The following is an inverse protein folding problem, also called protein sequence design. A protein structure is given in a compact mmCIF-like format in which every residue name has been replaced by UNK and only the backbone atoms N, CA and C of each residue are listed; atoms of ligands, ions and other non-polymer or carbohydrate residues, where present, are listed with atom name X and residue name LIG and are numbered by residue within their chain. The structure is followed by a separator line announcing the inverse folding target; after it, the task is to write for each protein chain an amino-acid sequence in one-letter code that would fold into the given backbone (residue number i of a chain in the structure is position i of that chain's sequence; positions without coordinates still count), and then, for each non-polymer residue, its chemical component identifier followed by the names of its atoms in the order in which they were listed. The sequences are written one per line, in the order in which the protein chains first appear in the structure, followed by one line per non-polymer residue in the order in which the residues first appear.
data_IF_392792877084
#
_entry.id   IF_392792877084
#
_cell.length_a   1.000
_cell.length_b   1.000
_cell.length_c   1.000
_cell.angle_alpha   90.00
_cell.angle_beta   90.00
_cell.angle_gamma   90.00
#
_symmetry.space_group_name_H-M   'P 1'
#
loop_
_entity.id
_entity.type
_entity.pdbx_description
1 polymer ?
#
# COMPACT_ATOMS: atom_id res chain seq x y z
N UNK A 1 2.57 -0.32 -6.02
CA UNK A 1 1.32 -1.48 -6.31
C UNK A 1 2.02 -2.42 -6.69
N UNK A 2 1.61 -4.00 -6.20
CA UNK A 2 2.23 -5.36 -5.74
C UNK A 2 1.26 -5.95 -7.09
N UNK A 3 -0.12 -5.89 -6.52
CA UNK A 3 -1.38 -6.79 -7.29
C UNK A 3 -2.46 -6.08 -7.78
N UNK A 4 -2.48 -6.51 -9.04
CA UNK A 4 -4.25 -5.95 -9.90
C UNK A 4 -5.14 -7.35 -9.79
N UNK A 5 -6.31 -6.69 -8.91
CA UNK A 5 -7.34 -7.76 -8.80
C UNK A 5 -8.31 -6.77 -9.99
N UNK A 6 -8.70 -7.50 -11.15
CA UNK A 6 -9.46 -6.88 -12.20
C UNK A 6 -10.65 -8.02 -12.70
N UNK A 7 -11.95 -7.71 -12.12
CA UNK A 7 -13.09 -8.29 -12.67
C UNK A 7 -13.14 -7.18 -14.17
N UNK A 8 -13.18 -8.61 -14.91
CA UNK A 8 -13.66 -8.19 -16.61
C UNK A 8 -14.76 -7.96 -16.69
N UNK A 9 -15.08 -6.26 -17.28
CA UNK A 9 -16.54 -5.95 -16.98
C UNK A 9 -17.10 -6.58 -18.00
N UNK A 10 -16.60 -6.89 -19.13
CA UNK A 10 -17.33 -7.96 -20.31
C UNK A 10 -17.89 -9.35 -19.82
N UNK A 11 -17.41 -9.58 -19.22
CA UNK A 11 -16.89 -11.02 -19.13
C UNK A 11 -18.20 -11.28 -17.97
N UNK A 12 -17.80 -10.02 -16.66
CA UNK A 12 -18.92 -10.36 -15.50
C UNK A 12 -20.53 -9.91 -16.49
N UNK A 13 -20.51 -9.03 -17.27
CA UNK A 13 -21.68 -9.15 -17.88
C UNK A 13 -22.50 -10.26 -18.48
N UNK A 14 -21.47 -11.42 -18.63
CA UNK A 14 -22.28 -12.33 -19.52
C UNK A 14 -23.00 -13.75 -18.33
N UNK A 15 -22.55 -13.59 -16.83
CA UNK A 15 -22.45 -14.16 -15.86
C UNK A 15 -24.33 -13.96 -15.65
N UNK A 16 -24.96 -14.82 -16.19
CA UNK A 16 -26.57 -15.19 -15.99
C UNK A 16 -26.87 -15.97 -14.26
N UNK A 17 -25.81 -16.66 -13.69
CA UNK A 17 -25.96 -17.08 -12.38
C UNK A 17 -25.65 -16.74 -11.34
N UNK A 18 -26.85 -15.84 -10.20
CA UNK A 18 -26.68 -15.06 -9.32
C UNK A 18 -25.87 -15.97 -8.39
N UNK A 19 -25.50 -17.25 -8.24
CA UNK A 19 -24.24 -18.04 -7.42
C UNK A 19 -22.93 -17.28 -8.33
N UNK A 20 -22.97 -17.59 -9.10
CA UNK A 20 -21.28 -17.08 -9.75
C UNK A 20 -21.26 -15.67 -9.69
N UNK A 21 -21.90 -15.02 -9.22
CA UNK A 21 -21.66 -13.16 -8.92
C UNK A 21 -21.86 -13.09 -7.40
N UNK A 22 -21.97 -13.93 -6.62
CA UNK A 22 -22.00 -13.67 -5.12
C UNK A 22 -20.45 -14.60 -4.61
N UNK A 23 -20.23 -15.97 -5.69
CA UNK A 23 -18.90 -16.04 -5.72
C UNK A 23 -17.72 -15.08 -6.04
N UNK A 24 -17.89 -14.24 -6.37
CA UNK A 24 -16.69 -13.14 -7.12
C UNK A 24 -16.84 -11.92 -6.05
N UNK A 25 -18.03 -11.69 -4.95
CA UNK A 25 -17.71 -11.14 -3.99
C UNK A 25 -17.17 -12.00 -2.71
N UNK A 26 -17.30 -12.64 -3.09
CA UNK A 26 -16.32 -14.09 -1.96
C UNK A 26 -14.90 -14.02 -2.80
N UNK A 27 -14.75 -14.10 -3.40
CA UNK A 27 -13.61 -14.20 -4.07
C UNK A 27 -12.67 -12.74 -3.73
N UNK A 28 -13.63 -11.55 -3.78
CA UNK A 28 -12.88 -10.48 -3.68
C UNK A 28 -12.64 -10.27 -2.17
N UNK A 29 -13.28 -10.81 -1.22
CA UNK A 29 -13.48 -11.01 0.59
C UNK A 29 -11.94 -11.37 0.40
N UNK A 30 -11.80 -12.63 0.07
CA UNK A 30 -10.78 -13.61 0.17
C UNK A 30 -9.67 -13.25 0.15
N UNK A 31 -9.83 -12.52 -1.47
CA UNK A 31 -8.43 -11.34 -1.74
C UNK A 31 -8.12 -10.31 -0.96
N UNK A 32 -8.76 -9.79 -0.47
CA UNK A 32 -9.00 -8.73 0.79
C UNK A 32 -8.19 -8.92 2.10
N UNK A 33 -8.60 -10.38 2.57
CA UNK A 33 -8.04 -10.92 3.73
C UNK A 33 -6.84 -11.35 3.85
N UNK A 34 -6.20 -12.23 2.48
CA UNK A 34 -4.97 -12.59 1.79
C UNK A 34 -3.50 -11.69 1.41
N UNK A 35 -4.31 -10.89 0.92
CA UNK A 35 -3.15 -9.82 0.33
C UNK A 35 -2.94 -8.85 1.20
N UNK A 36 -1.87 -8.06 1.08
CA UNK A 36 -0.76 -7.44 1.95
C UNK A 36 -2.09 -5.79 2.40
N UNK A 37 -1.99 -5.17 2.92
CA UNK A 37 -2.79 -3.85 3.37
C UNK A 37 -2.03 -3.12 2.17
N UNK A 38 -2.61 -2.48 1.60
CA UNK A 38 -2.36 -1.14 0.35
C UNK A 38 -1.45 -1.48 -0.26
N UNK A 39 -1.39 -3.11 -0.83
CA UNK A 39 -0.56 -3.70 -1.97
C UNK A 39 -1.28 -3.84 -2.82
N UNK A 40 -2.11 -3.86 -2.92
CA UNK A 40 -3.03 -4.25 -4.31
C UNK A 40 -4.07 -3.38 -4.60
N UNK A 41 -4.84 -3.47 -5.88
CA UNK A 41 -5.83 -2.50 -6.55
C UNK A 41 -6.93 -3.21 -6.78
N UNK A 42 -8.00 -2.55 -6.74
CA UNK A 42 -9.15 -3.69 -7.48
C UNK A 42 -9.98 -2.73 -8.44
N UNK A 43 -10.18 -3.46 -9.34
CA UNK A 43 -10.59 -2.53 -10.82
C UNK A 43 -11.89 -3.68 -11.42
N UNK A 44 -13.16 -2.92 -11.73
CA UNK A 44 -14.24 -3.87 -12.26
C UNK A 44 -15.36 -3.19 -12.40
N UNK A 45 -16.04 -4.05 -13.40
CA UNK A 45 -17.83 -3.12 -13.85
C UNK A 45 -18.36 -2.30 -12.70
N UNK A 46 -18.56 -0.90 -13.19
CA UNK A 46 -19.74 -0.14 -12.73
C UNK A 46 -19.52 -0.08 -10.74
N UNK A 47 -20.42 -0.05 -10.13
CA UNK A 47 -20.79 0.51 -8.76
C UNK A 47 -20.32 -0.76 -8.54
N UNK A 48 -19.36 -0.76 -7.28
CA UNK A 48 -19.30 -1.51 -5.87
C UNK A 48 -20.01 -1.00 -4.93
N UNK A 49 -20.18 -1.86 -4.15
CA UNK A 49 -21.32 -1.74 -3.28
C UNK A 49 -22.49 -1.45 -3.09
N UNK A 50 -22.99 -1.77 -4.31
CA UNK A 50 -24.55 -1.81 -4.57
C UNK A 50 -25.20 -2.98 -3.93
N UNK A 51 -26.46 -2.57 -3.35
CA UNK A 51 -27.60 -3.78 -3.00
C UNK A 51 -28.41 -3.74 -4.05
N UNK A 52 -28.57 -3.53 -4.78
CA UNK A 52 -29.31 -3.37 -6.22
C UNK A 52 -28.90 -4.22 -7.14
N UNK A 53 -29.11 -3.54 -8.58
CA UNK A 53 -28.58 -4.34 -9.66
C UNK A 53 -27.05 -4.79 -9.60
N UNK A 54 -26.97 -6.30 -9.54
CA UNK A 54 -25.67 -6.89 -9.16
C UNK A 54 -25.70 -6.97 -10.72
N UNK A 55 -25.72 -6.70 -11.76
CA UNK A 55 -25.43 -7.26 -13.04
C UNK A 55 -24.51 -5.32 -13.15
N UNK A 56 -24.79 -4.37 -12.66
CA UNK A 56 -24.02 -3.31 -12.97
C UNK A 56 -23.02 -3.19 -12.06
N UNK A 57 -22.86 -4.32 -10.82
CA UNK A 57 -21.18 -3.86 -10.31
C UNK A 57 -21.14 -4.69 -9.24
N UNK A 58 -19.91 -4.96 -8.92
CA UNK A 58 -19.90 -6.16 -7.85
C UNK A 58 -20.44 -5.69 -6.38
N UNK A 59 -21.39 -6.40 -5.64
CA UNK A 59 -21.97 -6.65 -4.44
C UNK A 59 -20.74 -6.61 -3.12
N UNK A 60 -20.22 -6.29 -3.36
CA UNK A 60 -19.62 -6.01 -2.03
C UNK A 60 -19.56 -5.30 -1.19
N UNK A 61 -19.16 -5.10 0.38
CA UNK A 61 -19.59 -4.05 1.49
C UNK A 61 -18.56 -4.04 1.77
N UNK A 62 -18.22 -2.63 2.62
CA UNK A 62 -17.08 -2.09 2.76
C UNK A 62 -15.42 -3.20 3.37
N UNK A 63 -16.17 -4.38 4.67
CA UNK A 63 -15.22 -4.86 5.01
C UNK A 63 -14.36 -5.91 3.44
N UNK A 64 -15.32 -6.12 2.68
CA UNK A 64 -15.08 -7.05 1.57
C UNK A 64 -13.81 -6.18 0.73
N UNK A 65 -13.59 -4.85 0.96
CA UNK A 65 -12.75 -4.23 0.31
C UNK A 65 -11.16 -3.43 0.95
N UNK A 66 -11.84 -3.01 2.14
CA UNK A 66 -11.01 -2.42 3.36
C UNK A 66 -9.19 -2.32 3.34
N UNK A 67 -8.90 -3.44 2.56
CA UNK A 67 -7.40 -3.44 2.47
C UNK A 67 -6.72 -3.13 1.27
N UNK A 68 -7.60 -2.75 0.22
CA UNK A 68 -7.37 -2.22 -1.45
C UNK A 68 -6.52 -0.78 -1.16
N UNK A 69 -5.72 -0.57 -2.06
CA UNK A 69 -4.97 1.02 -2.48
C UNK A 69 -5.81 1.53 -2.72
N UNK A 70 -6.73 0.75 -3.49
CA UNK A 70 -7.54 1.72 -4.51
C UNK A 70 -8.45 1.25 -5.34
N UNK A 71 -9.96 1.74 -5.42
CA UNK A 71 -10.86 1.11 -6.18
C UNK A 71 -11.09 1.75 -7.32
N UNK A 72 -10.86 1.31 -8.42
CA UNK A 72 -11.33 1.78 -9.81
C UNK A 72 -12.57 1.25 -10.56
N UNK A 73 -13.84 1.73 -10.38
CA UNK A 73 -15.02 1.39 -11.35
C UNK A 73 -15.23 1.74 -12.71
N UNK A 74 -14.72 1.00 -13.36
CA UNK A 74 -15.01 0.91 -15.15
C UNK A 74 -16.64 0.67 -15.40
N UNK A 75 -16.81 1.98 -16.07
CA UNK A 75 -17.72 1.92 -16.82
C UNK A 75 -17.62 1.64 -18.49
N UNK A 76 -18.99 0.40 -18.72
CA UNK A 76 -18.91 0.57 -20.13
C UNK A 76 -20.19 0.80 -20.57
N UNK A 77 -20.45 1.30 -21.78
CA UNK A 77 -21.44 2.38 -22.53
C UNK A 77 -22.55 1.25 -22.63
N UNK A 78 -22.06 -0.16 -22.52
CA UNK A 78 -22.67 -1.25 -23.73
C UNK A 78 -24.16 -2.03 -23.23
N UNK A 79 -24.37 -1.32 -22.38
CA UNK A 79 -25.70 -1.88 -21.92
C UNK A 79 -25.97 0.00 -21.51
N UNK A 80 -28.26 0.05 -22.04
CA UNK A 80 -28.45 1.46 -22.32
C UNK A 80 -28.56 2.14 -21.18
N UNK A 81 -28.03 1.67 -19.95
CA UNK A 81 -27.70 2.38 -18.63
C UNK A 81 -26.52 2.57 -18.34
N UNK A 82 -25.66 3.89 -18.36
CA UNK A 82 -24.46 4.09 -17.86
C UNK A 82 -24.73 3.72 -15.97
N UNK A 83 -23.73 2.89 -15.33
CA UNK A 83 -24.15 2.28 -14.15
C UNK A 83 -23.49 3.74 -13.37
N UNK A 84 -24.84 3.70 -12.27
CA UNK A 84 -24.40 5.24 -11.16
C UNK A 84 -23.28 4.62 -10.67
N UNK A 85 -22.21 5.15 -10.75
CA UNK A 85 -20.59 5.03 -9.74
C UNK A 85 -21.13 5.69 -8.25
N UNK A 86 -20.54 4.90 -7.75
CA UNK A 86 -20.13 5.35 -6.34
C UNK A 86 -20.13 6.71 -5.57
N UNK A 87 -19.57 7.38 -6.55
CA UNK A 87 -19.19 8.75 -6.07
C UNK A 87 -20.52 9.74 -5.27
N UNK A 88 -20.44 10.23 -4.16
CA UNK A 88 -21.40 10.76 -3.69
C UNK A 88 -22.28 10.17 -2.58
N UNK A 89 -22.08 8.38 -2.55
CA UNK A 89 -22.72 8.15 -1.42
C UNK A 89 -22.16 7.86 -0.24
N UNK A 90 -22.77 7.18 1.05
CA UNK A 90 -22.20 6.48 2.13
C UNK A 90 -20.45 5.32 1.97
N UNK A 91 -20.42 4.57 1.08
CA UNK A 91 -19.85 3.96 0.52
C UNK A 91 -18.56 4.33 -0.28
N UNK A 92 -18.74 5.65 -0.34
CA UNK A 92 -17.61 6.53 -1.63
C UNK A 92 -17.37 7.21 0.24
N UNK A 93 -17.90 7.74 0.82
CA UNK A 93 -16.96 8.10 2.02
C UNK A 93 -16.70 7.04 2.81
N UNK A 94 -17.01 5.88 3.09
CA UNK A 94 -16.41 5.02 3.77
C UNK A 94 -14.87 4.66 3.07
N UNK A 95 -14.97 4.86 1.73
CA UNK A 95 -13.07 4.80 0.92
C UNK A 95 -12.51 5.94 0.94
N UNK A 96 -13.44 7.10 1.38
CA UNK A 96 -12.26 8.58 1.50
C UNK A 96 -11.71 8.40 3.17
N UNK A 97 -12.28 8.28 3.86
CA UNK A 97 -12.27 8.05 5.79
C UNK A 97 -11.00 6.98 5.67
N UNK A 98 -11.09 5.68 4.59
CA UNK A 98 -9.98 4.65 4.81
C UNK A 98 -8.61 4.96 4.20
N UNK A 99 -8.78 6.46 3.29
CA UNK A 99 -8.06 6.65 2.27
C UNK A 99 -7.74 5.85 0.99
N UNK A 100 -8.76 4.83 0.55
CA UNK A 100 -8.63 4.16 -0.27
C UNK A 100 -8.70 4.89 -1.26
N UNK A 101 -8.38 5.09 -2.68
CA UNK A 101 -8.02 5.85 -3.86
C UNK A 101 -9.40 5.05 -4.79
N UNK A 102 -9.96 6.47 -5.29
CA UNK A 102 -10.81 6.50 -6.21
C UNK A 102 -11.16 6.58 -7.16
N UNK A 103 -11.37 5.84 -8.54
CA UNK A 103 -11.15 6.42 -9.93
C UNK A 103 -11.96 5.99 -10.66
N UNK A 104 -13.16 6.81 -10.85
CA UNK A 104 -14.15 6.21 -12.11
C UNK A 104 -13.45 6.17 -13.17
N UNK A 105 -13.52 5.37 -14.03
CA UNK A 105 -12.65 4.77 -15.53
C UNK A 105 -13.76 5.00 -16.65
N UNK A 106 -13.57 5.47 -17.37
CA UNK A 106 -14.60 5.29 -19.15
C UNK A 106 -13.49 4.88 -20.12
N UNK A 107 -13.67 3.81 -20.43
CA UNK A 107 -12.61 3.50 -20.94
C UNK A 107 -12.74 3.71 -22.79
N UNK A 108 -14.02 3.71 -23.03
CA UNK A 108 -14.71 4.51 -24.39
C UNK A 108 -14.32 5.35 -24.60
N UNK A 109 -13.80 6.73 -23.40
CA UNK A 109 -14.19 8.02 -23.82
C UNK A 109 -12.42 7.96 -24.53
N UNK A 110 -12.82 9.26 -25.60
CA UNK A 110 -11.89 9.00 -26.65
C UNK A 110 -10.17 9.84 -26.30
N UNK A 111 -10.45 9.94 -24.55
CA UNK A 111 -8.87 10.69 -23.85
C UNK A 111 -8.54 9.57 -23.55
N UNK A 112 -9.28 8.36 -22.64
CA UNK A 112 -8.76 6.93 -21.90
C UNK A 112 -7.88 6.43 -22.97
N UNK A 113 -6.67 6.37 -22.65
CA UNK A 113 -6.12 5.40 -23.33
C UNK A 113 -5.68 4.12 -22.28
N UNK A 114 -6.87 2.88 -22.30
CA UNK A 114 -6.69 1.69 -22.03
C UNK A 114 -6.15 0.18 -22.30
N UNK A 115 -4.88 -0.01 -21.63
CA UNK A 115 -4.02 -0.73 -22.27
C UNK A 115 -4.95 -2.35 -21.87
N UNK A 116 -5.51 -2.82 -22.56
CA UNK A 116 -6.47 -4.32 -22.50
C UNK A 116 -5.38 -5.25 -22.76
N UNK A 117 -4.49 -5.10 -23.23
CA UNK A 117 -3.05 -6.37 -23.38
C UNK A 117 -2.11 -6.54 -22.31
N UNK A 118 -2.46 -5.82 -21.19
CA UNK A 118 -1.94 -5.85 -19.96
C UNK A 118 -3.27 -7.23 -19.27
N UNK A 119 -4.34 -6.59 -19.46
CA UNK A 119 -5.58 -7.21 -18.21
C UNK A 119 -5.57 -8.97 -19.35
N UNK A 120 -5.61 -8.88 -20.72
CA UNK A 120 -5.28 -10.27 -21.31
C UNK A 120 -4.55 -11.09 -21.62
N UNK A 121 -3.01 -10.06 -21.51
CA UNK A 121 -2.08 -11.05 -21.99
C UNK A 121 -0.98 -11.65 -20.26
N UNK A 122 -1.52 -10.80 -19.26
CA UNK A 122 -0.80 -11.21 -18.04
C UNK A 122 -1.43 -13.05 -17.47
N UNK A 123 -0.27 -13.07 -17.42
CA UNK A 123 -0.63 -14.39 -16.41
C UNK A 123 -1.68 -14.38 -14.97
N UNK A 124 -2.73 -15.42 -14.81
CA UNK A 124 -3.89 -14.90 -13.89
C UNK A 124 -3.51 -15.83 -12.87
N UNK A 125 -3.40 -15.47 -11.39
CA UNK A 125 -2.99 -16.07 -10.17
C UNK A 125 -3.98 -16.88 -9.34
N UNK A 126 -5.57 -16.33 -9.91
CA UNK A 126 -6.84 -17.10 -9.31
C UNK A 126 -6.85 -18.43 -9.05
N UNK A 127 -6.59 -19.28 -9.60
CA UNK A 127 -6.62 -20.61 -9.83
C UNK A 127 -5.47 -21.11 -8.82
N UNK A 128 -4.50 -20.42 -8.46
CA UNK A 128 -3.15 -20.46 -7.47
C UNK A 128 -3.66 -20.55 -6.44
N UNK A 129 -4.05 -19.02 -6.40
CA UNK A 129 -4.51 -18.49 -5.02
C UNK A 129 -5.44 -19.46 -4.66
N UNK A 130 -6.88 -19.34 -5.22
CA UNK A 130 -8.37 -20.22 -4.59
C UNK A 130 -8.40 -21.34 -5.54
N UNK A 131 -7.99 -21.89 -5.51
CA UNK A 131 -8.36 -22.97 -6.65
C UNK A 131 -9.67 -23.48 -7.20
N UNK A 132 -10.37 -23.46 -5.65
CA UNK A 132 -12.46 -23.89 -5.53
C UNK A 132 -12.71 -22.81 -6.83
N UNK A 133 -12.11 -21.84 -6.89
CA UNK A 133 -12.63 -20.13 -7.70
C UNK A 133 -11.92 -20.73 -9.36
N UNK A 134 -11.23 -21.62 -9.25
CA UNK A 134 -10.44 -21.11 -10.67
C UNK A 134 -11.09 -21.51 -12.03
N UNK A 135 -12.69 -22.05 -11.80
CA UNK A 135 -13.63 -21.61 -13.09
C UNK A 135 -14.06 -20.69 -13.49
N UNK A 136 -13.47 -19.14 -12.45
CA UNK A 136 -13.96 -17.85 -12.54
C UNK A 136 -12.71 -17.13 -13.13
N UNK A 137 -11.81 -17.63 -13.48
CA UNK A 137 -10.72 -17.36 -14.16
C UNK A 137 -11.20 -16.62 -15.25
N UNK A 138 -11.66 -16.94 -16.29
CA UNK A 138 -12.26 -15.73 -17.02
C UNK A 138 -12.53 -14.36 -16.96
N UNK A 139 -12.88 -14.12 -15.62
CA UNK A 139 -13.78 -12.81 -14.96
C UNK A 139 -13.31 -12.34 -14.30
N UNK A 140 -12.40 -13.50 -13.05
CA UNK A 140 -11.21 -12.52 -12.14
C UNK A 140 -10.17 -12.95 -12.24
N UNK A 141 -9.61 -11.55 -12.26
CA UNK A 141 -7.82 -12.13 -13.10
C UNK A 141 -6.93 -11.33 -11.98
N UNK A 142 -6.45 -11.73 -11.34
CA UNK A 142 -5.16 -11.57 -10.29
C UNK A 142 -3.81 -11.53 -10.78
N UNK A 143 -3.56 -10.47 -11.00
CA UNK A 143 -2.00 -10.16 -11.58
C UNK A 143 -1.00 -9.34 -10.72
N UNK A 144 -0.57 -10.33 -9.97
CA UNK A 144 0.95 -10.05 -9.81
C UNK A 144 1.66 -9.47 -10.52
N UNK A 145 2.52 -8.08 -9.82
CA UNK A 145 3.70 -7.68 -11.27
C UNK A 145 4.41 -8.28 -11.22
N UNK A 146 5.15 -8.57 -10.16
CA UNK A 146 6.66 -9.51 -9.82
C UNK A 146 6.45 -10.34 -10.98
N UNK A 147 5.37 -11.52 -11.19
CA UNK A 147 5.23 -12.58 -12.06
C UNK A 147 4.74 -12.16 -13.32
N UNK A 148 4.48 -11.36 -13.93
CA UNK A 148 4.57 -10.88 -15.39
C UNK A 148 5.31 -9.58 -15.54
N UNK A 149 6.16 -8.58 -15.09
CA UNK A 149 7.00 -7.55 -15.29
C UNK A 149 8.10 -8.11 -14.27
N UNK A 150 9.25 -8.39 -14.77
CA UNK A 150 10.30 -8.63 -13.91
C UNK A 150 10.81 -7.35 -13.26
N UNK A 151 10.78 -7.33 -11.64
CA UNK A 151 11.42 -6.25 -10.80
C UNK A 151 10.86 -4.47 -11.21
N UNK A 152 9.60 -4.87 -11.75
CA UNK A 152 8.55 -3.51 -11.83
C UNK A 152 7.70 -3.67 -10.57
N UNK A 153 7.01 -2.40 -10.55
CA UNK A 153 5.78 -2.03 -9.86
C UNK A 153 4.78 -1.02 -10.54
N UNK A 154 3.63 -1.29 -10.49
CA UNK A 154 2.32 -0.55 -10.87
C UNK A 154 2.87 1.01 -10.17
N UNK A 155 2.38 1.61 -10.78
CA UNK A 155 2.49 3.20 -9.88
C UNK A 155 1.46 3.87 -10.63
N UNK A 156 0.19 4.59 -9.82
CA UNK A 156 -0.93 5.14 -10.43
C UNK A 156 -1.03 6.58 -9.90
N UNK A 157 -0.53 7.51 -10.95
CA UNK A 157 -0.53 8.91 -10.81
C UNK A 157 -1.96 9.67 -10.17
N UNK A 158 -2.62 10.14 -9.72
CA UNK A 158 -3.84 10.94 -10.11
C UNK A 158 -3.72 12.14 -9.74
N UNK A 159 -4.29 13.12 -10.39
CA UNK A 159 -4.71 14.50 -10.26
C UNK A 159 -6.18 14.79 -10.14
N UNK A 160 -6.55 15.44 -9.28
CA UNK A 160 -8.33 15.66 -8.94
C UNK A 160 -8.71 16.80 -10.27
N UNK A 161 -7.24 17.70 -9.84
CA UNK A 161 -7.92 19.12 -9.76
C UNK A 161 -8.10 19.09 -11.61
N UNK A 162 -7.25 18.61 -11.96
CA UNK A 162 -6.63 18.11 -13.78
C UNK A 162 -7.85 17.38 -14.09
N UNK A 163 -8.49 16.37 -13.37
CA UNK A 163 -9.36 15.46 -13.37
C UNK A 163 -8.34 14.04 -14.39
N UNK A 164 -7.18 14.11 -13.99
CA UNK A 164 -6.05 13.12 -14.71
C UNK A 164 -5.43 11.86 -14.03
N UNK A 165 -5.20 10.95 -14.51
CA UNK A 165 -5.20 9.85 -13.72
C UNK A 165 -3.97 9.33 -14.79
N UNK A 166 -2.83 8.66 -14.34
CA UNK A 166 -2.06 7.98 -15.60
C UNK A 166 -1.33 6.52 -14.06
N UNK A 167 -1.73 5.50 -15.09
CA UNK A 167 -0.97 4.39 -14.59
C UNK A 167 0.39 3.79 -15.25
N UNK A 168 1.36 3.13 -14.99
CA UNK A 168 2.11 2.83 -15.50
C UNK A 168 3.24 2.10 -14.72
N UNK A 169 4.39 1.01 -15.71
CA UNK A 169 5.35 0.00 -14.91
C UNK A 169 6.25 0.61 -14.49
N UNK A 170 7.04 0.94 -14.05
CA UNK A 170 8.60 1.23 -13.27
C UNK A 170 9.00 0.53 -12.32
N UNK A 171 11.04 0.47 -12.46
CA UNK A 171 11.04 -0.40 -11.39
C UNK A 171 11.15 0.16 -9.63
N UNK A 172 10.61 -0.68 -8.58
CA UNK A 172 10.14 -0.35 -7.88
C UNK A 172 11.62 0.42 -7.11
N UNK A 173 11.22 1.84 -6.63
CA UNK A 173 12.38 3.01 -6.64
C UNK A 173 13.16 2.83 -5.57
N UNK A 174 14.21 2.60 -6.52
CA UNK A 174 15.61 2.93 -6.28
C UNK A 174 15.55 4.75 -6.07
N UNK A 175 15.77 4.68 -5.04
CA UNK A 175 15.83 6.65 -4.38
C UNK A 175 18.11 6.44 -5.12
N UNK A 176 17.73 6.39 -6.54
CA UNK A 176 18.82 6.72 -6.82
C UNK A 176 19.27 8.04 -6.44
N UNK A 177 20.40 8.31 -6.05
CA UNK A 177 21.03 9.50 -5.57
C UNK A 177 21.41 10.57 -6.12
N UNK A 178 21.31 10.41 -7.22
CA UNK A 178 21.81 11.26 -8.39
C UNK A 178 21.05 12.58 -8.93
N UNK A 179 19.79 12.18 -8.26
CA UNK A 179 19.10 13.77 -8.24
C UNK A 179 18.13 14.55 -7.61
N UNK A 180 18.65 14.29 -6.37
CA UNK A 180 18.00 15.01 -5.04
C UNK A 180 18.83 15.86 -4.98
N UNK A 181 19.96 16.15 -5.55
CA UNK A 181 19.98 17.77 -5.38
C UNK A 181 19.12 18.90 -5.69
N UNK A 182 18.60 18.68 -6.48
CA UNK A 182 17.29 19.88 -7.04
C UNK A 182 15.97 20.00 -6.83
N UNK A 183 15.59 19.20 -5.96
CA UNK A 183 14.01 19.43 -5.55
C UNK A 183 13.34 18.66 -4.18
N UNK A 184 13.84 18.81 -3.39
CA UNK A 184 13.41 18.55 -2.29
C UNK A 184 11.80 18.36 -1.98
N UNK A 185 11.23 17.25 -2.74
CA UNK A 185 10.04 17.71 -2.56
C UNK A 185 9.60 16.61 -1.12
N UNK A 186 9.50 17.81 0.18
CA UNK A 186 8.84 17.54 0.70
C UNK A 186 7.50 16.95 0.84
N UNK A 187 7.09 15.83 1.04
CA UNK A 187 5.90 15.05 0.53
C UNK A 187 5.00 16.27 1.43
N UNK A 188 4.23 16.99 0.70
CA UNK A 188 2.75 17.72 0.86
C UNK A 188 2.28 17.25 1.91
N UNK A 189 2.36 17.48 3.15
CA UNK A 189 1.02 17.10 4.07
C UNK A 189 0.21 17.73 3.53
N UNK A 190 -1.22 17.26 3.13
CA UNK A 190 -2.82 18.09 3.23
C UNK A 190 -2.58 17.94 4.81
N UNK A 191 -3.70 19.34 5.07
CA UNK A 191 -4.47 19.31 6.56
C UNK A 191 -4.97 18.07 7.01
N UNK A 192 -4.52 16.71 6.05
CA UNK A 192 -5.61 15.46 7.42
C UNK A 192 -4.28 14.48 8.34
N UNK A 193 -4.76 13.82 9.11
CA UNK A 193 -4.64 13.17 9.70
C UNK A 193 -4.03 11.62 9.37
N UNK A 194 -4.48 11.45 7.98
CA UNK A 194 -3.94 10.35 7.29
C UNK A 194 -3.13 10.08 6.47
N UNK A 195 -1.93 11.03 6.73
CA UNK A 195 -0.67 10.77 6.41
C UNK A 195 0.15 10.92 6.82
N UNK A 196 -0.18 10.55 8.45
CA UNK A 196 1.03 10.85 9.30
C UNK A 196 2.16 9.43 9.56
N UNK A 197 1.63 8.54 9.06
CA UNK A 197 2.62 6.76 8.87
C UNK A 197 3.14 7.48 7.69
N UNK A 198 2.72 7.64 6.54
CA UNK A 198 3.66 8.08 5.46
C UNK A 198 4.76 9.21 5.43
N UNK A 199 4.78 10.42 6.23
CA UNK A 199 5.78 11.39 7.18
C UNK A 199 6.75 10.42 7.85
N UNK A 200 6.23 9.56 8.51
CA UNK A 200 7.07 8.95 9.84
C UNK A 200 7.65 7.77 8.91
N UNK A 201 7.29 7.44 7.75
CA UNK A 201 8.25 5.99 7.52
C UNK A 201 9.00 6.89 6.18
N UNK A 202 8.76 8.14 5.79
CA UNK A 202 9.79 8.74 4.79
C UNK A 202 10.90 9.26 5.76
N UNK A 203 10.81 9.84 6.78
CA UNK A 203 12.07 9.87 7.86
C UNK A 203 12.73 9.18 8.68
N UNK A 204 12.06 7.91 8.52
CA UNK A 204 12.85 6.56 9.01
C UNK A 204 13.77 6.23 8.02
N UNK A 205 13.38 5.95 6.80
CA UNK A 205 14.23 5.95 5.43
C UNK A 205 15.44 7.00 5.26
N UNK A 206 15.06 8.18 5.50
CA UNK A 206 15.96 9.31 5.85
C UNK A 206 17.07 9.33 7.09
N UNK A 207 16.56 8.50 8.12
CA UNK A 207 17.40 8.15 9.19
C UNK A 207 18.69 7.16 8.87
N UNK A 208 17.68 6.26 8.25
CA UNK A 208 18.44 4.97 7.83
C UNK A 208 19.61 5.00 6.87
N UNK A 209 19.53 6.14 5.45
CA UNK A 209 20.58 6.41 4.71
C UNK A 209 21.27 7.38 4.64
N UNK A 210 21.08 7.78 6.42
CA UNK A 210 22.07 9.00 6.91
C UNK A 210 23.35 8.57 7.98
N UNK A 211 22.50 6.80 8.38
CA UNK A 211 23.39 6.70 9.20
C UNK A 211 24.52 6.41 9.06
N UNK A 212 25.82 6.61 9.56
CA UNK A 212 26.98 5.91 9.06
C UNK A 212 27.08 4.23 10.12
N UNK A 213 26.48 3.46 9.32
CA UNK A 213 26.57 1.87 9.94
C UNK A 213 27.96 1.16 9.90
N UNK A 214 28.85 1.67 9.72
CA UNK A 214 30.44 0.91 9.75
C UNK A 214 30.79 1.71 10.98
N UNK A 215 30.62 2.94 11.03
CA UNK A 215 31.23 3.59 12.72
C UNK A 215 30.46 3.13 13.39
N UNK A 216 29.48 3.07 13.17
CA UNK A 216 27.87 3.32 14.35
C UNK A 216 27.85 1.70 15.15
N UNK A 217 28.96 0.29 14.12
CA UNK A 217 29.06 -1.02 14.40
C UNK A 217 27.39 -1.61 14.04
N UNK A 218 26.76 -1.25 12.92
CA UNK A 218 25.00 -1.62 12.94
C UNK A 218 25.37 -2.39 11.47
N UNK A 219 24.50 -3.59 11.71
CA UNK A 219 24.56 -4.60 10.32
C UNK A 219 22.92 -4.38 10.02
N UNK A 220 22.21 -3.62 10.62
CA UNK A 220 20.82 -3.55 10.01
C UNK A 220 19.63 -2.69 10.88
N UNK A 221 18.97 -2.15 10.17
CA UNK A 221 18.11 -0.81 10.45
C UNK A 221 16.72 -1.49 9.78
N UNK A 222 15.65 -1.71 10.75
CA UNK A 222 14.13 -2.13 10.32
C UNK A 222 13.10 -1.39 11.03
N UNK A 223 12.18 -0.69 10.22
CA UNK A 223 10.94 -0.07 10.56
C UNK A 223 9.77 -1.28 10.84
N UNK A 224 9.47 -0.98 12.08
CA UNK A 224 7.94 -1.92 13.02
C UNK A 224 7.51 -1.08 13.20
N UNK A 225 6.20 -1.88 13.99
CA UNK A 225 5.16 -1.46 14.83
C UNK A 225 4.08 -0.39 14.20
N UNK A 226 3.34 1.03 14.49
CA UNK A 226 2.14 1.13 13.54
C UNK A 226 2.50 2.11 12.31
N UNK A 227 3.59 2.45 12.51
CA UNK A 227 4.52 3.16 11.04
C UNK A 227 5.03 2.12 9.82
N UNK A 228 4.93 1.46 10.26
CA UNK A 228 5.34 -0.23 9.76
C UNK A 228 3.79 -0.55 8.92
N UNK A 229 3.23 -0.46 10.20
CA UNK A 229 1.48 -1.28 9.50
C UNK A 229 0.44 -0.08 8.74
N UNK A 230 1.39 1.02 8.51
CA UNK A 230 0.33 2.02 7.83
C UNK A 230 -0.54 2.31 8.60
N UNK A 231 -0.76 2.59 9.91
CA UNK A 231 -1.77 2.82 11.20
C UNK A 231 -0.95 3.96 11.75
N UNK A 232 -0.19 4.65 12.25
CA UNK A 232 0.42 5.53 12.77
C UNK A 232 -0.43 6.91 12.33
N UNK A 233 -0.89 7.55 13.94
CA UNK A 233 -1.52 8.18 13.43
C UNK A 233 -0.72 10.35 13.88
N UNK A 234 -1.10 11.18 14.41
CA UNK A 234 0.08 12.37 14.49
C UNK A 234 0.01 12.09 15.73
N UNK A 235 0.18 11.61 17.05
CA UNK A 235 0.94 11.09 17.95
C UNK A 235 1.37 9.80 18.23
N UNK A 236 1.87 9.31 17.46
CA UNK A 236 2.58 7.91 16.94
C UNK A 236 4.15 8.32 17.12
N UNK A 237 4.86 7.60 17.32
CA UNK A 237 6.06 7.23 17.68
C UNK A 237 6.71 6.28 16.02
N UNK A 238 7.90 6.53 16.05
CA UNK A 238 8.77 5.70 15.05
C UNK A 238 9.46 4.59 15.84
N UNK A 239 9.25 3.32 15.31
CA UNK A 239 9.50 2.46 16.02
C UNK A 239 10.60 2.07 14.91
N UNK A 240 11.96 1.84 15.98
CA UNK A 240 13.00 1.30 15.00
C UNK A 240 14.05 0.17 15.81
N UNK A 241 14.31 -0.82 14.66
CA UNK A 241 14.92 -2.07 15.39
C UNK A 241 16.33 -2.03 14.67
N UNK A 242 17.27 -1.70 15.53
CA UNK A 242 18.38 -1.69 15.17
C UNK A 242 19.59 -3.33 15.60
N UNK A 243 19.94 -4.09 14.48
CA UNK A 243 20.89 -4.54 14.93
C UNK A 243 22.26 -4.19 14.93
N UNK A 244 22.77 -4.54 16.03
CA UNK A 244 23.60 -3.93 16.34
C UNK A 244 25.25 -4.83 16.86
N UNK A 245 25.90 -4.33 16.54
CA UNK A 245 27.18 -5.51 16.92
C UNK A 245 28.77 -4.64 17.52
N UNK A 246 28.24 -3.84 17.90
CA UNK A 246 29.75 -2.90 18.37
C UNK A 246 29.86 -2.91 20.11
N UNK A 247 30.06 -2.06 20.70
CA UNK A 247 30.34 -1.52 21.98
C UNK A 247 29.56 -0.75 22.78
N UNK A 248 29.82 -0.72 24.33
CA UNK A 248 28.69 0.16 24.82
C UNK A 248 29.03 1.68 24.70
N UNK A 249 30.23 1.70 24.20
CA UNK A 249 30.80 3.26 24.08
C UNK A 249 29.63 3.63 22.03
N UNK A 250 30.38 2.93 21.73
CA UNK A 250 29.32 3.04 20.14
C UNK A 250 28.19 2.81 20.12
N UNK A 251 27.50 2.24 21.12
CA UNK A 251 25.56 2.44 21.30
C UNK A 251 25.12 3.39 22.10
N UNK A 252 26.16 3.72 22.88
CA UNK A 252 25.97 5.37 23.44
C UNK A 252 26.13 6.46 22.50
N UNK A 253 27.19 6.48 21.96
CA UNK A 253 27.12 7.68 20.42
C UNK A 253 26.28 7.51 19.30
N UNK A 254 25.97 5.90 19.29
CA UNK A 254 24.51 6.14 18.30
C UNK A 254 23.04 6.25 19.22
N UNK A 255 23.43 6.08 20.56
CA UNK A 255 21.59 6.41 20.90
C UNK A 255 21.80 8.28 20.99
N UNK A 256 23.04 8.84 20.98
CA UNK A 256 22.72 10.21 21.29
C UNK A 256 22.75 10.86 20.01
N UNK A 257 23.18 10.06 18.82
CA UNK A 257 22.93 10.47 17.43
C UNK A 257 21.02 10.40 17.18
N UNK A 258 20.57 9.38 17.43
CA UNK A 258 19.17 8.90 17.20
C UNK A 258 18.14 9.84 18.12
N UNK A 259 18.81 10.29 19.25
CA UNK A 259 18.35 11.15 20.46
C UNK A 259 17.77 12.46 19.88
N UNK A 260 19.17 12.96 19.26
CA UNK A 260 19.28 14.26 18.32
C UNK A 260 17.85 13.86 17.01
N UNK A 261 17.90 13.34 16.08
CA UNK A 261 16.78 12.75 15.74
C UNK A 261 15.76 13.23 16.40
N UNK A 262 15.41 12.16 17.47
CA UNK A 262 14.18 12.00 17.63
C UNK A 262 13.39 13.30 18.67
N UNK A 263 14.71 14.42 19.06
CA UNK A 263 14.39 15.95 19.33
C UNK A 263 13.10 16.86 18.16
N UNK A 264 14.55 16.84 17.08
CA UNK A 264 14.24 17.09 16.14
C UNK A 264 13.01 17.12 15.09
N UNK A 265 12.53 15.77 15.12
CA UNK A 265 11.60 15.25 14.22
C UNK A 265 10.40 15.71 15.44
N UNK A 266 9.95 15.52 16.79
CA UNK A 266 9.41 15.94 18.10
C UNK A 266 9.17 17.33 17.65
N UNK A 267 9.50 18.26 17.58
CA UNK A 267 9.47 19.23 17.04
C UNK A 267 8.57 19.70 15.96
N UNK A 268 9.26 19.40 14.49
CA UNK A 268 8.85 19.23 13.39
C UNK A 268 7.38 18.61 13.06
N UNK A 269 7.02 17.55 14.39
CA UNK A 269 5.83 16.88 14.25
C UNK A 269 4.94 18.25 14.67
N UNK A 270 5.38 18.74 16.32
CA UNK A 270 4.62 19.89 16.93
C UNK A 270 4.21 21.03 15.83
N UNK A 271 5.27 21.51 15.21
CA UNK A 271 5.10 22.18 14.22
C UNK A 271 4.33 22.47 13.48
N UNK A 272 3.89 21.11 12.64
CA UNK A 272 3.07 20.14 11.37
C UNK A 272 1.36 20.12 12.27
N UNK A 273 1.44 19.72 13.32
CA UNK A 273 0.38 19.20 13.94
C UNK A 273 -0.21 19.49 15.08
N UNK A 274 0.65 20.28 16.04
CA UNK A 274 -0.05 20.80 17.13
C UNK A 274 0.65 19.66 18.58
N UNK A 275 0.84 18.26 17.87
CA UNK A 275 1.41 17.74 18.95
C UNK A 275 2.41 17.54 19.76
N UNK A 276 2.45 17.71 20.39
CA UNK A 276 3.90 17.78 21.46
C UNK A 276 4.01 15.98 22.37
N UNK A 277 5.30 16.06 22.06
CA UNK A 277 5.63 14.82 21.71
C UNK A 277 7.07 15.25 22.92
N UNK A 278 7.74 14.17 23.60
CA UNK A 278 9.33 14.33 24.30
C UNK A 278 10.52 13.39 23.42
N UNK A 279 10.56 13.52 22.03
CA UNK A 279 10.56 12.67 21.33
C UNK A 279 9.97 11.87 20.14
N UNK A 280 10.72 11.56 19.06
CA UNK A 280 9.52 10.86 18.55
C UNK A 280 9.70 9.78 17.43
N UNK A 281 11.82 8.93 17.97
CA UNK A 281 11.50 7.51 17.92
C UNK A 281 11.65 6.98 18.94
N UNK A 282 11.03 5.46 18.74
CA UNK A 282 11.54 4.03 20.11
C UNK A 282 12.70 3.40 19.29
N UNK A 283 13.19 3.27 19.94
CA UNK A 283 15.23 2.37 19.23
C UNK A 283 15.09 1.23 20.43
N UNK A 284 14.88 0.02 19.88
CA UNK A 284 15.39 -0.81 19.76
C UNK A 284 16.56 -1.81 19.40
N UNK A 285 17.27 -1.88 20.44
CA UNK A 285 19.04 -2.78 19.83
C UNK A 285 18.56 -4.16 19.81
N UNK A 286 19.10 -5.54 19.12
CA UNK A 286 19.43 -6.48 18.63
C UNK A 286 20.42 -6.95 18.30
N UNK A 287 21.05 -8.24 19.17
CA UNK A 287 22.45 -8.43 18.25
C UNK A 287 22.27 -9.54 17.87
N UNK A 288 23.20 -10.66 17.38
CA UNK A 288 23.23 -11.68 16.46
C UNK A 288 23.07 -12.61 17.21
N UNK A 289 23.07 -12.94 18.61
CA UNK A 289 22.25 -13.92 19.72
C UNK A 289 20.71 -13.71 20.30
N UNK A 290 20.54 -12.26 19.79
CA UNK A 290 18.98 -11.85 20.09
C UNK A 290 17.99 -12.69 19.13
N UNK A 291 18.79 -12.21 17.61
CA UNK A 291 18.28 -12.66 16.14
C UNK A 291 18.43 -14.27 16.03
N UNK A 292 19.58 -14.80 16.43
CA UNK A 292 19.30 -16.54 16.45
C UNK A 292 18.68 -17.18 17.28
N UNK A 293 18.46 -16.58 18.93
CA UNK A 293 17.52 -17.15 19.54
C UNK A 293 15.93 -16.78 19.49
N UNK A 294 15.60 -15.78 18.62
CA UNK A 294 14.43 -14.56 18.54
C UNK A 294 14.11 -14.27 19.67
N UNK A 295 14.78 -13.91 20.60
CA UNK A 295 14.60 -13.24 21.77
C UNK A 295 13.93 -11.52 21.28
N UNK A 296 13.18 -11.27 22.56
CA UNK A 296 12.95 -9.69 22.15
C UNK A 296 12.16 -9.45 21.50
N UNK A 297 12.48 -8.19 20.40
CA UNK A 297 11.76 -7.63 19.51
C UNK A 297 12.30 -8.05 18.54
N UNK A 298 13.51 -8.66 18.73
CA UNK A 298 14.15 -9.93 17.25
C UNK A 298 13.12 -11.06 17.01
N UNK A 299 12.41 -11.02 17.38
CA UNK A 299 11.21 -12.58 16.76
C UNK A 299 10.54 -11.52 15.87
N UNK A 300 10.77 -10.30 15.65
CA UNK A 300 9.79 -9.33 14.42
C UNK A 300 10.72 -9.56 12.83
N UNK A 301 12.50 -9.74 13.27
CA UNK A 301 12.88 -9.97 11.66
C UNK A 301 12.50 -11.62 11.16
N UNK A 302 12.22 -11.55 10.14
CA UNK A 302 11.72 -12.69 9.27
C UNK A 302 10.55 -13.73 9.79
N UNK A 303 9.88 -12.09 10.60
CA UNK A 303 8.49 -13.02 11.11
C UNK A 303 7.22 -13.28 10.07
N UNK A 304 6.56 -14.35 9.97
CA UNK A 304 5.53 -14.79 9.05
C UNK A 304 4.21 -13.82 9.39
N UNK A 305 4.10 -13.54 10.77
CA UNK A 305 2.70 -12.92 10.57
C UNK A 305 3.30 -11.30 11.04
N UNK A 306 4.42 -10.73 11.64
CA UNK A 306 4.20 -9.57 11.76
C UNK A 306 5.53 -8.90 11.87
N UNK A 307 6.35 -8.38 10.45
CA UNK A 307 7.75 -8.98 9.95
C UNK A 307 8.22 -7.26 9.95
N UNK A 308 9.21 -7.16 10.73
CA UNK A 308 9.95 -5.44 10.75
C UNK A 308 10.64 -5.56 9.20
N UNK A 309 10.14 -4.10 8.61
CA UNK A 309 10.52 -3.85 7.22
C UNK A 309 11.94 -3.36 7.53
N UNK A 310 12.53 -4.13 6.47
CA UNK A 310 13.96 -3.46 6.51
C UNK A 310 14.56 -2.33 5.53
N UNK A 311 14.80 -1.13 6.23
CA UNK A 311 15.17 -0.20 5.89
C UNK A 311 16.15 0.07 5.09
N UNK A 312 17.69 -0.34 5.81
CA UNK A 312 18.88 -0.85 5.08
C UNK A 312 20.19 -2.13 5.62
N UNK A 313 20.20 -2.58 5.27
CA UNK A 313 21.08 -4.18 5.59
C UNK A 313 22.71 -3.58 5.12
N UNK A 314 23.18 -4.50 5.81
CA UNK A 314 24.98 -4.76 5.73
C UNK A 314 24.89 -6.02 4.72
#
# INVERSE_FOLDING_TARGET
IMTVIYVDPYEYAKIEKYDDLMNIRIIISELNRILPRRSFILMGPGRWGSRGDIKLGVPVTYSDINNTAMLIEVAIKASTFEPDLSFGTHFFQDLVEENIKYLPLYPEDKDCIFMETFFNGSKNGLSHILPKYGYLSDVVKVIAVEDNFFNKELIVLMNGDLQKAIAYLDHPASLSTDTLVSNISIPELGNSSEDGWKWRHYMAEQIANQIDMEIYSVKGIYLFGSTNNCTARLNSDIDLLIHFHGDEERKEQLSIWLNGWSMALSEINYLKTGYQTNGLLDIHFVTDEDIKNRTSYAIKIDSIFDPAYPLRLK
#
